data_IF_595853795925
#
_entry.id   IF_595853795925
#
_cell.length_a   1.000
_cell.length_b   1.000
_cell.length_c   1.000
_cell.angle_alpha   90.00
_cell.angle_beta   90.00
_cell.angle_gamma   90.00
#
_symmetry.space_group_name_H-M   'P 1'
#
loop_
_entity.id
_entity.type
_entity.pdbx_description
1 polymer ?
#
# COMPACT_ATOMS: atom_id res chain seq x y z
N UNK A 1 8.87 0.34 -17.44
CA UNK A 1 7.56 0.73 -17.69
C UNK A 1 6.88 1.28 -17.04
N UNK A 2 6.57 2.16 -16.06
CA UNK A 2 6.09 2.84 -15.08
C UNK A 2 6.44 4.04 -15.79
N UNK A 3 7.66 4.33 -15.58
CA UNK A 3 8.74 5.65 -16.43
C UNK A 3 7.88 5.90 -17.92
N UNK A 4 8.21 4.66 -18.72
CA UNK A 4 7.78 4.77 -20.03
C UNK A 4 5.29 5.13 -20.20
N UNK A 5 5.45 4.84 -19.09
CA UNK A 5 3.55 4.89 -19.02
C UNK A 5 3.49 6.14 -17.99
N UNK A 6 4.41 7.05 -17.85
CA UNK A 6 4.72 8.85 -17.64
C UNK A 6 4.29 8.67 -15.99
N UNK A 7 3.24 7.55 -15.09
CA UNK A 7 3.53 7.51 -14.33
C UNK A 7 4.20 7.63 -12.93
N UNK A 8 5.73 7.49 -13.18
CA UNK A 8 6.70 8.06 -12.39
C UNK A 8 7.41 8.82 -13.83
N UNK A 9 8.67 9.83 -12.85
CA UNK A 9 9.22 10.72 -13.73
C UNK A 9 10.56 11.37 -12.76
N UNK A 10 10.41 10.78 -11.79
CA UNK A 10 11.74 10.90 -10.74
C UNK A 10 12.65 9.31 -11.02
N UNK A 11 14.13 9.55 -10.27
CA UNK A 11 14.84 8.29 -10.15
C UNK A 11 14.24 8.11 -8.92
N UNK A 12 14.72 6.31 -9.53
CA UNK A 12 14.76 5.60 -8.19
C UNK A 12 15.28 5.51 -6.46
N UNK A 13 14.82 6.15 -5.73
CA UNK A 13 15.64 6.32 -4.48
C UNK A 13 16.69 5.39 -3.51
N UNK A 14 17.72 5.80 -3.21
CA UNK A 14 18.72 4.96 -2.63
C UNK A 14 18.21 4.04 -1.32
N UNK A 15 17.79 3.23 -1.32
CA UNK A 15 17.54 2.23 -0.12
C UNK A 15 18.55 2.50 0.98
N UNK A 16 17.09 2.23 2.28
CA UNK A 16 17.91 3.24 3.27
C UNK A 16 17.74 1.95 4.31
N UNK A 17 19.53 0.92 3.59
CA UNK A 17 20.22 -0.68 4.11
C UNK A 17 19.72 -0.69 5.74
N UNK A 18 20.13 0.42 6.69
CA UNK A 18 20.14 0.22 8.22
C UNK A 18 18.77 0.94 8.87
N UNK A 19 17.63 1.50 7.68
CA UNK A 19 16.53 2.11 8.77
C UNK A 19 16.36 0.75 9.28
N UNK A 20 15.84 0.87 10.34
CA UNK A 20 14.88 -0.07 11.19
C UNK A 20 13.69 0.80 11.39
N UNK A 21 12.25 -0.02 11.55
CA UNK A 21 10.93 0.50 11.66
C UNK A 21 10.93 1.24 12.72
N UNK A 22 10.32 2.10 13.02
CA UNK A 22 10.24 3.12 14.70
C UNK A 22 9.80 2.30 15.38
N UNK A 23 8.97 1.64 15.33
CA UNK A 23 8.61 0.52 16.19
C UNK A 23 8.57 -0.92 16.02
N UNK A 24 9.94 -1.06 16.47
CA UNK A 24 10.64 -2.20 16.82
C UNK A 24 10.28 -2.91 18.05
N UNK A 25 10.28 -4.07 18.56
CA UNK A 25 10.07 -4.97 19.76
C UNK A 25 11.40 -5.87 18.96
N UNK A 26 12.58 -6.29 20.12
CA UNK A 26 13.29 -7.32 19.66
C UNK A 26 12.42 -8.97 19.75
N UNK A 27 11.39 -9.06 20.73
CA UNK A 27 10.87 -10.08 20.86
C UNK A 27 9.72 -10.58 19.35
N UNK A 28 9.75 -9.88 18.65
CA UNK A 28 8.72 -10.02 17.32
C UNK A 28 9.80 -10.84 16.62
N UNK A 29 10.49 -10.71 16.16
CA UNK A 29 11.57 -11.61 15.33
C UNK A 29 11.53 -12.65 15.54
N UNK A 30 11.61 -13.29 17.03
CA UNK A 30 11.32 -14.89 17.34
C UNK A 30 9.96 -15.27 17.58
N UNK A 31 9.12 -14.66 17.37
CA UNK A 31 7.83 -14.33 17.19
C UNK A 31 7.53 -14.92 15.36
N UNK A 32 8.39 -14.15 14.45
CA UNK A 32 7.66 -14.16 13.20
C UNK A 32 9.08 -15.08 12.48
N UNK A 33 9.84 -15.83 13.08
CA UNK A 33 10.84 -16.63 13.14
C UNK A 33 11.99 -16.15 12.08
N UNK A 34 13.20 -16.66 12.03
CA UNK A 34 14.57 -16.94 11.18
C UNK A 34 14.17 -16.63 9.68
N UNK A 35 12.78 -16.08 9.24
CA UNK A 35 12.94 -15.41 7.63
C UNK A 35 12.93 -14.67 7.63
N UNK A 36 12.69 -13.39 8.83
CA UNK A 36 12.05 -12.38 8.95
C UNK A 36 13.45 -11.60 8.89
N UNK A 37 13.39 -10.08 8.53
CA UNK A 37 14.30 -9.29 8.26
C UNK A 37 13.83 -8.14 9.26
N UNK A 38 15.36 -7.30 9.59
CA UNK A 38 15.09 -6.05 10.56
C UNK A 38 15.06 -4.92 9.82
N UNK A 39 16.20 -5.01 8.99
CA UNK A 39 16.45 -3.85 7.88
C UNK A 39 16.01 -4.21 6.68
N UNK A 40 15.52 -3.56 5.99
CA UNK A 40 15.65 -2.88 4.67
C UNK A 40 16.99 -3.78 3.76
N UNK A 41 17.55 -5.16 3.21
CA UNK A 41 19.08 -5.43 3.02
C UNK A 41 18.76 -5.68 1.23
N UNK A 42 19.59 -5.89 0.87
CA UNK A 42 19.48 -6.89 -0.84
C UNK A 42 19.02 -7.76 -1.01
N UNK A 43 17.85 -8.15 -1.80
CA UNK A 43 17.73 -9.35 -2.21
C UNK A 43 19.01 -10.91 -1.87
N UNK A 44 19.77 -10.40 -3.11
CA UNK A 44 20.95 -11.50 -3.07
C UNK A 44 21.69 -11.49 -1.97
N UNK A 45 22.01 -10.43 -0.61
CA UNK A 45 22.03 -10.96 0.74
C UNK A 45 21.17 -12.19 1.58
N UNK A 46 20.12 -12.11 1.40
CA UNK A 46 19.67 -12.99 2.07
C UNK A 46 19.78 -14.38 1.58
N UNK A 47 19.54 -15.48 2.72
CA UNK A 47 19.73 -16.49 3.04
C UNK A 47 18.62 -17.06 1.98
N UNK A 48 18.62 -18.49 1.77
CA UNK A 48 17.37 -18.62 1.13
C UNK A 48 16.58 -19.46 1.79
N UNK A 49 16.14 -19.34 3.02
CA UNK A 49 15.50 -19.59 3.86
C UNK A 49 14.71 -17.89 4.14
N UNK A 50 15.25 -17.02 4.49
CA UNK A 50 14.97 -15.97 4.45
C UNK A 50 14.14 -15.09 2.75
N UNK A 51 14.59 -15.89 1.88
CA UNK A 51 13.72 -15.61 0.12
C UNK A 51 12.56 -16.14 0.69
N UNK A 52 12.59 -17.48 0.67
CA UNK A 52 11.21 -18.15 0.43
C UNK A 52 10.11 -17.12 1.27
N UNK A 53 10.34 -17.12 2.82
CA UNK A 53 9.74 -16.61 3.62
C UNK A 53 8.87 -15.20 3.18
N UNK A 54 10.50 -14.36 2.59
CA UNK A 54 9.90 -13.15 1.87
C UNK A 54 8.80 -12.73 0.66
N UNK A 55 9.46 -13.69 0.17
CA UNK A 55 8.52 -14.11 -1.46
C UNK A 55 7.03 -14.74 -1.03
N UNK A 56 7.16 -15.57 0.21
CA UNK A 56 5.76 -16.23 0.74
C UNK A 56 4.81 -14.38 1.35
N UNK A 57 5.63 -14.08 2.05
CA UNK A 57 4.91 -12.59 2.21
C UNK A 57 4.47 -11.38 1.24
N UNK A 58 5.09 -11.39 0.47
CA UNK A 58 4.44 -10.81 -0.68
C UNK A 58 3.87 -11.52 -1.71
N UNK A 59 3.60 -12.98 -1.86
CA UNK A 59 2.72 -13.59 -2.43
C UNK A 59 0.94 -13.43 -1.47
N UNK A 60 1.32 -13.20 -0.51
CA UNK A 60 0.25 -12.81 0.81
C UNK A 60 -0.43 -11.63 0.02
N UNK A 61 0.39 -10.59 0.41
CA UNK A 61 0.19 -9.18 0.36
C UNK A 61 -0.36 -9.00 -1.36
N UNK A 62 0.11 -9.83 -2.10
CA UNK A 62 0.08 -9.78 -4.00
C UNK A 62 -2.27 -10.40 -4.06
N UNK A 63 -1.86 -11.22 -3.17
CA UNK A 63 -3.09 -12.01 -2.92
C UNK A 63 -4.22 -11.01 -2.37
N UNK A 64 -4.01 -10.55 -1.23
CA UNK A 64 -4.84 -9.45 -0.90
C UNK A 64 -4.88 -8.18 -1.73
N UNK A 65 -4.11 -7.65 -2.11
CA UNK A 65 -4.43 -6.80 -3.19
C UNK A 65 -5.45 -6.93 -4.54
N UNK A 66 -5.36 -8.23 -4.97
CA UNK A 66 -5.96 -8.42 -5.49
C UNK A 66 -7.44 -9.03 -5.47
N UNK A 67 -7.70 -9.39 -4.05
CA UNK A 67 -9.15 -9.50 -3.91
C UNK A 67 -9.69 -8.24 -3.70
N UNK A 68 -8.59 -7.20 -2.99
CA UNK A 68 -9.14 -5.89 -2.81
C UNK A 68 -10.16 -5.01 -3.66
N UNK A 69 -9.09 -5.16 -4.96
CA UNK A 69 -9.73 -5.26 -6.52
C UNK A 69 -10.53 -5.91 -6.58
N UNK A 70 -10.80 -7.24 -7.12
CA UNK A 70 -12.38 -7.99 -6.93
C UNK A 70 -13.36 -7.50 -6.62
N UNK A 71 -13.46 -7.06 -5.07
CA UNK A 71 -14.41 -6.46 -4.60
C UNK A 71 -14.83 -4.95 -4.79
N UNK A 72 -13.99 -4.02 -5.12
CA UNK A 72 -14.34 -2.93 -5.80
C UNK A 72 -14.89 -2.91 -6.95
N UNK A 73 -14.35 -3.92 -7.61
CA UNK A 73 -15.54 -4.06 -8.74
C UNK A 73 -16.57 -4.58 -8.79
N UNK A 74 -17.00 -5.45 -7.74
CA UNK A 74 -18.19 -5.44 -7.39
C UNK A 74 -19.29 -4.54 -7.19
N UNK A 75 -18.52 -3.56 -6.32
CA UNK A 75 -19.09 -2.00 -5.76
C UNK A 75 -19.53 -1.31 -6.89
N UNK A 76 -18.29 -1.17 -8.33
CA UNK A 76 -18.74 -0.61 -9.35
C UNK A 76 -19.74 -1.71 -10.65
N UNK A 77 -19.87 -2.59 -10.29
CA UNK A 77 -20.87 -3.53 -11.03
C UNK A 77 -22.46 -3.01 -10.42
N UNK A 78 -22.55 -3.20 -9.28
CA UNK A 78 -23.57 -2.61 -8.06
C UNK A 78 -24.04 -1.80 -8.74
N UNK A 79 -23.30 0.03 -8.74
CA UNK A 79 -23.24 0.94 -9.02
C UNK A 79 -24.03 0.96 -10.45
N UNK A 80 -23.10 0.57 -11.55
CA UNK A 80 -24.03 -0.02 -13.09
C UNK A 80 -25.37 -0.98 -13.40
N UNK A 81 -25.70 -1.56 -12.36
CA UNK A 81 -26.99 -2.09 -12.43
C UNK A 81 -28.05 -1.45 -11.75
N UNK A 82 -27.94 -0.69 -10.87
CA UNK A 82 -28.30 0.81 -10.49
C UNK A 82 -28.59 1.85 -11.11
N UNK A 83 -28.43 1.91 -12.67
CA UNK A 83 -27.51 3.22 -13.09
C UNK A 83 -26.90 4.64 -12.54
N UNK A 84 -26.02 4.29 -11.41
CA UNK A 84 -25.74 5.23 -10.82
C UNK A 84 -24.41 5.52 -10.72
N UNK A 85 -23.61 4.63 -11.83
CA UNK A 85 -22.44 4.59 -11.84
C UNK A 85 -21.91 6.03 -12.55
N UNK A 86 -22.58 6.67 -13.55
CA UNK A 86 -22.59 7.57 -14.36
C UNK A 86 -22.14 9.12 -13.83
N UNK A 87 -23.03 8.80 -12.69
CA UNK A 87 -23.46 10.25 -11.56
C UNK A 87 -22.67 9.62 -10.40
N UNK A 88 -21.88 8.78 -10.10
CA UNK A 88 -21.04 8.91 -8.94
C UNK A 88 -19.51 8.83 -9.06
N UNK A 89 -18.88 9.72 -8.03
CA UNK A 89 -17.74 10.06 -7.67
C UNK A 89 -17.07 8.89 -7.31
N UNK A 90 -16.00 8.05 -7.88
CA UNK A 90 -15.00 6.98 -6.89
C UNK A 90 -13.58 7.98 -6.86
N UNK A 91 -13.76 7.95 -5.78
CA UNK A 91 -11.95 8.34 -4.88
C UNK A 91 -11.34 6.67 -4.49
N UNK A 92 -10.04 6.41 -5.18
CA UNK A 92 -9.41 5.75 -4.85
C UNK A 92 -7.58 6.20 -4.10
N UNK A 93 -7.72 5.64 -2.98
CA UNK A 93 -6.50 6.36 -2.46
C UNK A 93 -5.90 5.43 -1.38
N UNK A 94 -4.72 5.30 -1.20
CA UNK A 94 -3.77 4.86 0.19
C UNK A 94 -3.45 6.51 1.23
N UNK A 95 -3.84 6.36 2.53
CA UNK A 95 -3.96 7.75 3.50
C UNK A 95 -1.85 8.10 3.74
N UNK A 96 -1.55 6.91 3.41
CA UNK A 96 0.25 7.36 3.70
C UNK A 96 0.37 5.85 2.66
N UNK A 97 2.35 5.84 2.87
CA UNK A 97 2.91 5.08 2.61
C UNK A 97 3.28 3.67 2.93
N UNK A 98 3.35 2.35 2.65
CA UNK A 98 3.46 0.98 3.08
C UNK A 98 4.07 1.29 4.60
N UNK A 99 3.51 0.52 5.16
CA UNK A 99 4.02 0.38 6.58
C UNK A 99 4.87 -1.08 7.31
N UNK A 100 6.21 -0.16 7.41
CA UNK A 100 7.28 -1.21 7.70
C UNK A 100 7.45 -2.16 9.08
N UNK A 101 6.21 -1.45 9.77
CA UNK A 101 6.47 -2.29 11.28
C UNK A 101 6.64 -3.36 11.18
N UNK A 102 7.37 -4.24 12.05
CA UNK A 102 7.63 -5.64 12.50
C UNK A 102 6.68 -5.69 13.97
N UNK A 103 5.33 -6.67 13.63
CA UNK A 103 4.39 -6.68 14.62
C UNK A 103 3.95 -8.09 14.46
N UNK A 104 3.43 -8.90 15.70
CA UNK A 104 2.54 -9.62 15.76
C UNK A 104 1.46 -8.93 16.56
N UNK A 105 0.24 -8.77 15.85
CA UNK A 105 -1.00 -8.65 16.48
C UNK A 105 -1.65 -9.16 17.19
N UNK A 106 -1.81 -9.12 18.82
CA UNK A 106 -2.84 -9.55 19.45
C UNK A 106 -2.29 -11.44 19.83
N UNK A 107 -3.05 -11.51 20.43
CA UNK A 107 -3.13 -13.44 20.43
C UNK A 107 -2.90 -13.82 19.79
N UNK A 108 -3.94 -14.01 18.65
CA UNK A 108 -4.04 -14.87 17.62
C UNK A 108 -3.36 -15.45 16.63
N UNK A 109 -2.18 -14.83 16.89
CA UNK A 109 -0.87 -15.07 15.90
C UNK A 109 -0.54 -16.67 15.99
N UNK A 110 -0.55 -17.51 15.35
CA UNK A 110 0.14 -19.21 15.22
C UNK A 110 1.27 -19.48 14.66
N UNK A 111 2.67 -19.23 15.21
CA UNK A 111 3.78 -19.10 14.12
C UNK A 111 4.46 -21.00 13.56
N UNK A 112 2.92 -21.97 13.96
CA UNK A 112 2.96 -23.09 12.93
C UNK A 112 1.88 -23.00 12.42
N UNK A 113 0.79 -22.02 12.12
CA UNK A 113 -0.42 -21.95 11.25
C UNK A 113 0.35 -21.50 10.01
N UNK A 114 -0.17 -22.10 8.72
CA UNK A 114 -0.18 -22.12 7.69
C UNK A 114 0.12 -21.08 7.02
N UNK A 115 1.13 -19.86 6.30
CA UNK A 115 1.23 -18.57 6.17
C UNK A 115 0.19 -18.11 4.86
N UNK A 116 -0.36 -16.95 5.40
CA UNK A 116 -1.71 -16.74 4.80
C UNK A 116 -3.21 -17.31 4.95
N UNK A 117 -3.13 -18.21 6.01
CA UNK A 117 -4.14 -18.69 6.71
C UNK A 117 -4.46 -17.50 8.08
N UNK A 118 -5.83 -17.36 8.40
CA UNK A 118 -6.68 -16.93 9.13
C UNK A 118 -6.00 -17.00 10.57
N UNK A 119 -5.15 -18.22 11.13
CA UNK A 119 -4.56 -18.09 12.22
C UNK A 119 -2.99 -17.02 12.03
N UNK A 120 -2.57 -17.11 10.47
CA UNK A 120 -1.07 -16.40 10.80
C UNK A 120 -0.87 -14.79 10.10
N UNK A 121 -0.68 -14.12 11.29
CA UNK A 121 -0.67 -12.61 11.05
C UNK A 121 0.88 -12.28 10.81
N UNK A 122 0.87 -12.07 9.45
CA UNK A 122 3.03 -12.14 9.28
C UNK A 122 2.23 -10.35 8.42
N UNK A 123 3.43 -9.30 8.25
CA UNK A 123 3.75 -7.88 8.39
C UNK A 123 4.63 -8.19 6.94
N UNK A 124 4.25 -6.87 6.33
CA UNK A 124 4.93 -6.30 5.63
C UNK A 124 6.46 -6.36 5.34
N UNK A 125 6.71 -5.76 6.97
CA UNK A 125 8.58 -5.14 6.99
C UNK A 125 8.94 -4.28 6.32
N UNK A 126 10.03 -4.33 6.53
CA UNK A 126 10.94 -2.95 5.91
C UNK A 126 11.43 -3.09 4.34
N UNK A 127 11.65 -4.26 3.78
CA UNK A 127 11.95 -4.88 2.59
C UNK A 127 11.11 -4.37 1.82
N UNK A 128 9.85 -4.50 1.98
CA UNK A 128 8.78 -4.65 1.24
C UNK A 128 8.02 -3.36 0.97
N UNK A 129 8.06 -2.97 2.51
CA UNK A 129 7.65 -1.67 2.59
C UNK A 129 8.66 -0.24 1.79
N UNK A 130 9.61 -0.95 1.99
CA UNK A 130 10.76 0.03 0.44
C UNK A 130 10.24 -0.16 -0.10
N UNK A 131 10.26 -1.60 -0.78
CA UNK A 131 9.79 -2.11 -2.79
C UNK A 131 8.63 -1.43 -2.46
N UNK A 132 7.48 -1.30 -1.82
CA UNK A 132 6.31 -0.96 -2.43
C UNK A 132 6.00 0.34 -2.80
N UNK A 133 6.89 1.02 -1.99
CA UNK A 133 6.97 2.81 -2.24
C UNK A 133 7.67 2.86 -3.14
N UNK A 134 8.51 2.58 -3.69
CA UNK A 134 9.61 2.58 -4.82
C UNK A 134 8.59 3.10 -5.82
N UNK A 135 9.12 4.38 -6.76
CA UNK A 135 10.45 5.09 -6.38
C UNK A 135 10.98 5.87 -5.48
N UNK A 136 10.23 6.30 -3.91
CA UNK A 136 10.38 7.35 -3.39
C UNK A 136 11.17 5.99 -2.36
N UNK A 137 11.44 7.00 -1.48
CA UNK A 137 12.53 7.26 0.00
C UNK A 137 11.71 6.72 1.24
N UNK A 138 11.97 6.04 2.35
CA UNK A 138 11.14 5.73 2.81
C UNK A 138 9.97 4.84 2.89
N UNK A 139 8.99 4.63 4.33
CA UNK A 139 8.24 4.16 4.31
C UNK A 139 7.14 4.81 5.62
N UNK A 140 5.82 4.40 5.58
CA UNK A 140 5.15 5.08 6.35
C UNK A 140 6.03 5.75 7.77
N UNK A 141 5.35 6.66 8.43
CA UNK A 141 5.77 7.20 9.82
C UNK A 141 6.88 8.51 9.49
N UNK A 142 7.63 8.26 7.78
CA UNK A 142 8.24 8.98 7.72
C UNK A 142 7.75 10.32 6.90
N UNK A 143 8.17 11.63 7.48
CA UNK A 143 7.84 12.48 6.46
C UNK A 143 8.60 13.01 5.23
N UNK A 144 8.96 11.34 4.51
CA UNK A 144 9.60 11.69 3.04
C UNK A 144 8.60 10.73 2.04
N UNK A 145 8.99 11.09 0.70
CA UNK A 145 8.00 10.85 0.03
C UNK A 145 7.53 9.68 0.17
N UNK A 146 8.41 8.44 0.04
CA UNK A 146 7.61 7.11 0.97
C UNK A 146 6.97 6.89 1.93
N UNK A 147 6.60 8.18 2.41
CA UNK A 147 6.03 8.24 3.46
C UNK A 147 4.88 9.01 3.67
N UNK A 148 4.45 9.76 2.81
CA UNK A 148 3.30 10.45 2.50
C UNK A 148 2.78 10.93 1.57
N UNK A 149 3.55 10.52 0.72
CA UNK A 149 3.23 10.66 -0.86
C UNK A 149 2.79 9.05 -1.40
N UNK A 150 1.15 9.05 -1.74
CA UNK A 150 0.19 7.90 -2.52
C UNK A 150 -0.17 8.41 -4.07
N UNK A 151 -0.60 7.76 -4.80
CA UNK A 151 -1.30 8.24 -5.18
C UNK A 151 -2.81 7.93 -5.57
N UNK A 152 -3.72 9.01 -5.63
CA UNK A 152 -4.89 9.40 -6.11
C UNK A 152 -5.18 8.92 -7.37
N UNK A 153 -6.68 8.03 -7.41
CA UNK A 153 -7.42 7.90 -8.25
C UNK A 153 -8.85 8.35 -8.32
N UNK A 154 -9.64 8.89 -9.65
CA UNK A 154 -9.99 10.08 -9.39
C UNK A 154 -11.05 9.14 -10.69
N UNK A 155 -12.34 8.72 -10.56
CA UNK A 155 -13.57 8.00 -11.64
C UNK A 155 -14.89 9.00 -11.67
N UNK A 156 -15.26 9.51 -12.63
CA UNK A 156 -16.48 10.26 -11.94
C UNK A 156 -17.16 10.62 -13.77
N UNK A 157 -18.01 9.59 -14.34
CA UNK A 157 -18.01 9.64 -16.00
C UNK A 157 -18.62 10.94 -16.14
N UNK A 158 -19.90 11.80 -15.43
CA UNK A 158 -20.48 12.95 -16.24
C UNK A 158 -19.70 14.43 -15.57
N UNK A 159 -18.95 13.74 -14.37
CA UNK A 159 -18.08 14.95 -13.85
C UNK A 159 -16.75 15.38 -14.48
N UNK A 160 -16.22 14.15 -15.05
CA UNK A 160 -14.47 14.55 -15.37
C UNK A 160 -14.51 14.31 -16.79
N UNK A 161 -14.54 15.08 -17.60
CA UNK A 161 -14.52 14.82 -19.32
C UNK A 161 -12.72 14.02 -19.70
N UNK A 162 -12.26 14.54 -18.61
CA UNK A 162 -10.63 13.99 -18.72
C UNK A 162 -10.84 11.87 -19.29
N UNK A 163 -9.98 11.26 -19.69
CA UNK A 163 -10.15 9.90 -19.43
C UNK A 163 -8.44 8.99 -19.39
N UNK A 164 -8.47 8.36 -18.46
CA UNK A 164 -6.73 7.82 -18.25
C UNK A 164 -6.06 8.60 -18.01
N UNK A 165 -6.13 10.13 -18.00
CA UNK A 165 -5.01 11.49 -18.04
C UNK A 165 -4.43 11.11 -16.21
N UNK A 166 -3.05 11.36 -16.32
CA UNK A 166 -2.13 11.46 -15.59
C UNK A 166 -2.14 12.73 -15.13
N UNK A 167 -2.43 13.40 -13.89
CA UNK A 167 -1.85 14.66 -13.60
C UNK A 167 -0.76 14.86 -12.11
N UNK A 168 -0.10 15.65 -12.25
CA UNK A 168 0.82 16.17 -11.36
C UNK A 168 0.45 16.92 -10.28
N UNK A 169 -0.37 17.30 -10.43
CA UNK A 169 -1.66 18.00 -9.15
C UNK A 169 -0.73 17.54 -7.45
N UNK A 170 -0.49 18.07 -6.91
CA UNK A 170 -0.41 17.35 -5.18
C UNK A 170 -1.41 18.06 -4.52
N UNK A 171 -2.22 17.39 -4.00
CA UNK A 171 -3.84 17.12 -3.23
C UNK A 171 -3.25 17.06 -1.70
N UNK A 172 -4.32 16.81 -1.06
CA UNK A 172 -4.08 16.21 0.94
C UNK A 172 -5.23 15.43 1.30
N UNK A 173 -5.05 14.48 1.78
CA UNK A 173 -6.25 13.86 2.11
C UNK A 173 -7.18 14.46 2.88
N UNK A 174 -6.78 15.75 3.16
CA UNK A 174 -8.15 16.53 4.23
C UNK A 174 -8.71 17.26 3.19
N UNK A 175 -8.00 17.39 1.69
CA UNK A 175 -8.94 18.09 0.75
C UNK A 175 -10.52 17.06 0.29
N UNK A 176 -10.12 15.80 0.37
CA UNK A 176 -11.49 15.19 -0.03
C UNK A 176 -12.49 15.43 1.04
N UNK A 177 -13.26 15.72 1.84
CA UNK A 177 -14.28 16.28 2.80
C UNK A 177 -15.05 17.39 2.28
N UNK A 178 -13.93 18.29 2.18
CA UNK A 178 -14.18 19.81 1.62
C UNK A 178 -14.81 19.55 -0.19
N UNK A 179 -13.86 19.07 -0.54
CA UNK A 179 -14.38 18.57 -2.01
C UNK A 179 -15.50 17.64 -2.10
N UNK A 180 -16.28 16.78 -1.36
CA UNK A 180 -17.09 16.10 -1.37
C UNK A 180 -18.44 16.83 -0.58
N UNK A 181 -18.27 17.79 0.35
CA UNK A 181 -19.40 18.72 0.84
C UNK A 181 -20.17 19.43 -0.65
N UNK A 182 -18.27 20.15 -1.00
CA UNK A 182 -19.09 21.31 -2.48
C UNK A 182 -19.59 19.98 -3.30
N UNK A 183 -19.36 19.33 -3.96
CA UNK A 183 -19.79 18.15 -5.05
C UNK A 183 -21.10 17.92 -4.73
N UNK A 184 -21.63 17.82 -3.15
CA UNK A 184 -22.63 17.66 -2.99
C UNK A 184 -23.76 18.78 -2.92
N UNK A 185 -23.58 19.66 -3.16
CA UNK A 185 -24.23 21.40 -2.62
C UNK A 185 -24.20 22.10 -1.01
N UNK A 186 -22.88 21.25 -0.79
CA UNK A 186 -23.10 21.56 0.73
C UNK A 186 -22.00 22.95 0.85
N UNK A 187 -22.18 23.50 2.07
CA UNK A 187 -21.48 24.79 2.34
C UNK A 187 -20.35 24.50 3.64
N UNK A 188 -19.37 24.38 3.16
CA UNK A 188 -18.04 24.09 4.36
C UNK A 188 -17.65 25.18 5.52
#
# INVERSE_FOLDING_TARGET
RLREMGVVNCDIARRDERLSPRYFRPDVLDKLGPGESRYAVAWDSLSDLQRRFQATKMAIHAAMVHRTDREIGRVVEQLRTMNALENTVLFFLSDNGADATLIVRGEGHDPAAEPGSWRSFLCLGPGWASACNSPFRRHKVWVSEGGVSTPLIVHWPNGIAARGELRQAVGHVIDLAPTVLDLAGGKA
#
